data_IF_835980640230
#
_entry.id   IF_835980640230
#
_cell.length_a   1.000
_cell.length_b   1.000
_cell.length_c   1.000
_cell.angle_alpha   90.00
_cell.angle_beta   90.00
_cell.angle_gamma   90.00
#
_symmetry.space_group_name_H-M   'P 1'
#
loop_
_entity.id
_entity.type
_entity.pdbx_description
1 polymer ?
#
# COMPACT_ATOMS: atom_id res chain seq x y z
N UNK A 1 4.31 -1.58 -26.35
CA UNK A 1 4.81 -0.53 -25.62
C UNK A 1 4.53 -0.66 -24.33
N UNK A 2 5.91 -0.29 -24.18
CA UNK A 2 6.09 -0.88 -21.74
C UNK A 2 4.92 0.15 -21.42
N UNK A 3 4.68 -0.29 -20.55
CA UNK A 3 4.20 0.77 -19.70
C UNK A 3 4.64 0.32 -18.14
N UNK A 4 4.33 1.15 -17.05
CA UNK A 4 4.98 0.70 -16.06
C UNK A 4 4.68 1.44 -14.65
N UNK A 5 3.85 0.48 -14.02
CA UNK A 5 2.55 1.02 -12.88
C UNK A 5 3.89 0.82 -11.22
N UNK A 6 4.14 1.52 -11.21
CA UNK A 6 4.69 1.53 -9.49
C UNK A 6 3.58 1.74 -8.50
N UNK A 7 3.68 1.07 -7.13
CA UNK A 7 2.84 0.38 -6.39
C UNK A 7 3.79 0.96 -5.51
N UNK A 8 3.44 2.10 -4.61
CA UNK A 8 4.08 2.73 -3.60
C UNK A 8 3.39 2.68 -2.00
N UNK A 9 3.73 1.92 -1.05
CA UNK A 9 3.41 2.07 0.18
C UNK A 9 3.86 3.61 0.61
N UNK A 10 3.12 4.11 1.55
CA UNK A 10 2.94 5.43 2.29
C UNK A 10 4.25 5.16 3.06
N UNK A 11 4.48 6.43 3.71
CA UNK A 11 5.67 6.56 4.66
C UNK A 11 5.43 6.46 6.04
N UNK A 12 6.23 5.73 7.10
CA UNK A 12 5.79 5.83 8.17
C UNK A 12 4.77 7.14 8.67
N UNK A 13 4.11 6.34 9.58
CA UNK A 13 2.73 7.42 10.20
C UNK A 13 3.06 7.87 11.59
N UNK A 14 3.22 9.03 12.28
CA UNK A 14 2.83 9.21 13.42
C UNK A 14 1.94 8.53 14.27
N UNK A 15 2.34 7.65 14.80
CA UNK A 15 1.47 6.54 16.06
C UNK A 15 1.98 6.32 17.04
N UNK A 16 2.36 7.15 18.03
CA UNK A 16 2.59 7.02 19.14
C UNK A 16 1.99 6.12 20.21
N UNK A 17 0.51 6.50 20.10
CA UNK A 17 -0.04 5.18 20.81
C UNK A 17 -0.10 4.01 20.57
N UNK A 18 0.42 3.39 19.39
CA UNK A 18 0.67 2.01 18.43
C UNK A 18 -0.93 1.31 18.04
N UNK A 19 -2.18 1.81 17.69
CA UNK A 19 -3.26 2.13 17.49
C UNK A 19 -2.97 1.39 16.41
N UNK A 20 -4.17 0.28 16.09
CA UNK A 20 -4.13 -0.19 14.48
C UNK A 20 -5.08 0.68 13.81
N UNK A 21 -4.59 1.67 12.82
CA UNK A 21 -5.18 2.60 12.35
C UNK A 21 -6.36 2.07 11.47
N UNK A 22 -5.62 1.83 10.53
CA UNK A 22 -6.30 0.95 9.37
C UNK A 22 -7.18 2.12 8.34
N UNK A 23 -8.69 2.17 8.22
CA UNK A 23 -8.51 3.38 7.42
C UNK A 23 -9.19 4.59 8.46
N UNK A 24 -9.13 4.45 9.69
CA UNK A 24 -9.11 5.66 10.61
C UNK A 24 -8.21 6.97 9.78
N UNK A 25 -9.08 8.26 10.22
CA UNK A 25 -8.27 9.72 9.71
C UNK A 25 -7.58 10.06 10.90
N UNK A 26 -6.75 11.26 10.26
CA UNK A 26 -5.97 12.07 11.20
C UNK A 26 -4.85 11.29 11.41
N UNK A 27 -4.35 10.27 10.97
CA UNK A 27 -2.94 9.34 10.53
C UNK A 27 -2.50 9.94 9.46
N UNK A 28 -1.53 11.27 9.90
CA UNK A 28 -0.44 11.35 9.23
C UNK A 28 1.00 11.72 8.78
N UNK A 29 1.81 11.55 8.06
CA UNK A 29 3.46 11.28 8.27
C UNK A 29 3.82 11.51 9.37
N UNK A 30 4.91 10.78 10.04
CA UNK A 30 5.68 11.23 10.82
C UNK A 30 6.84 12.06 10.25
N UNK A 31 7.75 12.99 10.66
CA UNK A 31 8.75 13.38 10.03
C UNK A 31 9.91 12.49 9.09
N UNK A 32 9.81 11.37 9.90
CA UNK A 32 10.72 10.23 9.44
C UNK A 32 9.74 9.74 7.94
N UNK A 33 8.61 9.31 7.73
CA UNK A 33 7.56 9.24 6.63
C UNK A 33 7.86 10.36 5.18
N UNK A 34 7.85 11.82 6.10
CA UNK A 34 7.74 13.08 4.83
C UNK A 34 9.51 12.67 4.88
N UNK A 35 10.64 12.28 5.29
CA UNK A 35 11.88 12.16 4.76
C UNK A 35 11.26 11.16 3.72
N UNK A 36 10.79 9.91 4.31
CA UNK A 36 11.20 8.89 3.21
C UNK A 36 10.60 9.30 1.97
N UNK A 37 9.40 9.71 2.11
CA UNK A 37 8.48 10.49 0.83
C UNK A 37 9.11 11.06 -0.19
N UNK A 38 10.27 11.95 0.48
CA UNK A 38 11.35 13.19 -0.57
C UNK A 38 12.41 12.04 -1.14
N UNK A 39 12.83 11.06 0.04
CA UNK A 39 13.79 10.03 -0.60
C UNK A 39 13.02 9.05 -1.75
N UNK A 40 11.95 9.08 -1.53
CA UNK A 40 11.23 8.75 -3.11
C UNK A 40 11.36 9.17 -4.08
N UNK A 41 10.87 10.34 -3.84
CA UNK A 41 10.60 11.93 -4.83
C UNK A 41 12.32 11.69 -5.69
N UNK A 42 13.13 11.58 -4.70
CA UNK A 42 14.78 11.82 -5.57
C UNK A 42 14.69 10.65 -6.23
N UNK A 43 14.63 9.75 -6.03
CA UNK A 43 14.57 8.11 -6.72
C UNK A 43 13.87 8.20 -8.07
N UNK A 44 12.87 8.30 -8.13
CA UNK A 44 12.06 8.58 -9.47
C UNK A 44 11.99 9.61 -9.68
N UNK A 45 13.15 10.71 -9.73
CA UNK A 45 12.97 12.19 -10.38
C UNK A 45 13.47 12.02 -11.95
N UNK A 46 14.40 11.11 -11.90
CA UNK A 46 14.49 10.57 -13.76
C UNK A 46 13.49 9.67 -14.22
N UNK A 47 12.80 9.32 -13.65
CA UNK A 47 11.50 8.39 -14.05
C UNK A 47 10.44 9.12 -15.07
N UNK A 48 9.97 8.75 -15.96
CA UNK A 48 8.47 9.29 -17.07
C UNK A 48 7.16 8.98 -16.31
N UNK A 49 7.40 9.61 -15.57
CA UNK A 49 5.98 9.36 -14.65
C UNK A 49 5.40 10.67 -15.53
N UNK A 50 4.07 9.89 -15.31
CA UNK A 50 2.81 10.97 -16.42
C UNK A 50 1.43 11.32 -15.73
N UNK A 51 1.57 9.86 -14.66
CA UNK A 51 0.33 9.93 -13.60
C UNK A 51 0.59 9.61 -12.55
N UNK A 52 -0.39 10.23 -11.58
CA UNK A 52 0.44 10.10 -9.74
C UNK A 52 -1.33 9.93 -9.30
N UNK A 53 -1.68 8.67 -8.79
CA UNK A 53 -2.50 7.81 -8.25
C UNK A 53 -2.59 7.88 -6.50
N UNK A 54 -3.26 8.54 -5.73
CA UNK A 54 -3.26 7.79 -4.60
C UNK A 54 -4.17 7.62 -3.63
N UNK A 55 -4.06 6.59 -2.81
CA UNK A 55 -5.55 6.39 -2.20
C UNK A 55 -5.75 8.12 -1.37
N UNK A 56 -6.81 7.78 -0.67
CA UNK A 56 -7.94 8.86 -0.28
C UNK A 56 -7.37 9.09 1.13
N UNK A 57 -6.93 8.44 1.90
CA UNK A 57 -6.08 8.52 2.97
C UNK A 57 -4.97 9.26 3.55
N UNK A 58 -4.88 10.46 4.39
CA UNK A 58 -4.08 11.51 4.62
C UNK A 58 -2.76 10.98 4.19
N UNK A 59 -2.36 10.01 4.59
CA UNK A 59 -0.50 8.94 4.13
C UNK A 59 -0.54 9.12 3.17
N UNK A 60 -1.55 8.34 2.69
CA UNK A 60 -1.19 8.46 1.15
C UNK A 60 -1.12 9.23 -0.17
N UNK A 61 -1.88 10.40 0.84
CA UNK A 61 -1.53 12.14 -0.12
C UNK A 61 -0.35 12.44 -0.02
N UNK A 62 -0.23 12.76 1.25
CA UNK A 62 1.35 13.39 1.67
C UNK A 62 2.76 12.67 1.31
N UNK A 63 2.47 10.99 1.59
CA UNK A 63 3.80 10.78 0.48
C UNK A 63 3.80 10.76 -0.94
N UNK A 64 2.23 10.73 -1.67
CA UNK A 64 2.24 11.36 -3.22
C UNK A 64 2.62 12.86 -3.31
N UNK A 65 2.44 13.70 -2.15
CA UNK A 65 2.95 15.51 -2.70
C UNK A 65 4.36 15.53 -3.64
N UNK A 66 5.41 14.79 -2.61
CA UNK A 66 6.55 15.40 -3.14
C UNK A 66 6.81 14.92 -4.57
N UNK A 67 6.68 13.49 -5.07
CA UNK A 67 6.37 13.39 -6.27
C UNK A 67 6.06 13.56 -7.34
N UNK A 68 4.24 13.94 -7.19
CA UNK A 68 3.58 14.43 -7.91
C UNK A 68 4.10 16.13 -8.31
N UNK A 69 5.21 17.02 -7.17
CA UNK A 69 5.50 18.50 -7.40
C UNK A 69 6.71 18.16 -8.20
N UNK A 70 7.30 16.89 -8.10
CA UNK A 70 8.99 16.79 -8.69
C UNK A 70 8.63 16.81 -10.36
N UNK A 71 7.44 15.73 -10.70
CA UNK A 71 6.93 15.27 -12.17
C UNK A 71 5.94 16.91 -12.36
N UNK A 72 5.87 17.20 -11.59
CA UNK A 72 4.37 19.04 -11.77
C UNK A 72 2.49 18.31 -12.29
N UNK A 73 2.85 17.36 -11.55
CA UNK A 73 1.45 16.64 -11.98
C UNK A 73 0.58 16.53 -10.59
N UNK A 74 -0.56 16.85 -10.54
CA UNK A 74 -2.00 17.47 -9.80
C UNK A 74 -2.12 15.26 -9.38
N UNK A 75 -2.59 15.12 -8.43
CA UNK A 75 -2.56 14.04 -7.34
C UNK A 75 -4.06 13.63 -7.82
N UNK A 76 -4.20 12.65 -8.62
CA UNK A 76 -5.67 11.81 -8.59
C UNK A 76 -5.98 11.14 -7.40
N UNK A 77 -7.30 11.02 -7.31
CA UNK A 77 -7.49 9.78 -5.99
C UNK A 77 -8.54 8.97 -6.40
N UNK A 78 -7.93 7.24 -5.89
CA UNK A 78 -8.71 6.44 -6.37
C UNK A 78 -8.98 5.49 -5.11
N UNK A 79 -10.57 5.36 -4.76
CA UNK A 79 -11.01 4.98 -3.67
C UNK A 79 -10.42 3.14 -3.73
N UNK A 80 -10.35 2.89 -4.82
CA UNK A 80 -9.55 1.47 -4.71
C UNK A 80 -8.36 1.13 -4.23
N UNK A 81 -7.69 2.51 -3.60
CA UNK A 81 -6.18 1.95 -3.07
C UNK A 81 -6.05 2.29 -1.64
N UNK A 82 -7.27 2.11 -1.47
CA UNK A 82 -7.64 2.14 0.18
C UNK A 82 -7.25 1.06 1.06
N UNK A 83 -6.70 1.40 2.33
CA UNK A 83 -6.23 0.23 3.04
C UNK A 83 -7.31 -0.78 3.28
N UNK A 84 -6.83 -2.39 3.50
CA UNK A 84 -7.80 -3.15 3.86
C UNK A 84 -8.70 -2.65 5.42
N UNK A 85 -10.22 -3.07 4.78
CA UNK A 85 -11.21 -2.91 5.97
C UNK A 85 -11.02 -3.39 7.23
N UNK A 86 -11.03 -3.09 8.56
CA UNK A 86 -10.53 -4.08 9.71
C UNK A 86 -11.45 -3.66 11.10
N UNK A 87 -11.82 -4.68 11.32
CA UNK A 87 -12.48 -4.06 12.25
C UNK A 87 -11.90 -4.46 13.87
N UNK A 88 -10.63 -4.45 13.67
CA UNK A 88 -10.01 -4.18 14.94
C UNK A 88 -9.44 -2.74 15.48
N UNK A 89 -9.60 -1.64 14.16
CA UNK A 89 -9.51 -0.71 14.09
C UNK A 89 -9.88 0.27 15.45
N UNK A 90 -8.90 1.13 15.71
CA UNK A 90 -8.68 2.16 16.70
C UNK A 90 -8.42 1.05 18.20
N UNK A 91 -7.96 -0.09 17.81
CA UNK A 91 -7.62 -1.07 19.21
C UNK A 91 -6.00 -0.98 18.93
N UNK A 92 -5.48 -1.52 20.30
CA UNK A 92 -3.70 -1.41 20.16
C UNK A 92 -4.12 -2.88 20.33
N UNK A 93 -3.12 -3.50 19.15
CA UNK A 93 -2.77 -4.84 18.80
C UNK A 93 -1.69 -5.11 19.02
N UNK A 94 -0.47 -5.23 19.95
CA UNK A 94 0.81 -5.56 20.17
C UNK A 94 0.96 -7.37 20.93
N UNK A 95 1.86 -7.77 20.52
CA UNK A 95 2.66 -8.79 20.86
C UNK A 95 2.15 -9.17 22.58
N UNK A 96 1.30 -9.86 23.31
CA UNK A 96 1.29 -10.15 24.65
C UNK A 96 0.02 -8.70 25.19
N UNK A 97 -0.26 -8.13 24.37
CA UNK A 97 -1.67 -6.66 24.80
C UNK A 97 -2.45 -6.80 24.00
N UNK A 98 -3.87 -6.16 24.44
CA UNK A 98 -4.42 -5.45 23.30
C UNK A 98 -6.05 -6.68 23.14
N UNK A 99 -6.22 -6.31 22.33
CA UNK A 99 -8.07 -6.72 21.41
C UNK A 99 -8.07 -8.09 21.54
N UNK A 100 -6.72 -9.18 20.89
CA UNK A 100 -6.47 -10.14 20.85
C UNK A 100 -6.56 -11.39 21.88
N UNK A 101 -6.85 -10.58 23.38
CA UNK A 101 -6.69 -11.54 24.86
C UNK A 101 -7.93 -11.27 24.97
N UNK A 102 -9.25 -11.01 24.13
CA UNK A 102 -9.90 -10.70 24.97
C UNK A 102 -11.22 -11.84 24.25
N UNK A 103 -12.13 -12.69 24.56
CA UNK A 103 -12.47 -13.64 24.29
C UNK A 103 -13.24 -13.32 23.10
N UNK A 104 -14.35 -12.06 23.54
CA UNK A 104 -15.50 -11.58 22.55
C UNK A 104 -14.97 -11.16 21.25
N UNK A 105 -13.64 -11.20 20.56
CA UNK A 105 -12.97 -11.41 19.58
C UNK A 105 -12.58 -12.59 18.62
N UNK A 106 -12.62 -13.38 19.56
CA UNK A 106 -12.23 -15.25 19.14
C UNK A 106 -13.28 -15.37 18.16
N UNK A 107 -14.60 -15.15 18.24
CA UNK A 107 -15.43 -15.55 17.02
C UNK A 107 -15.01 -14.96 15.78
N UNK A 108 -14.63 -13.66 15.83
CA UNK A 108 -14.22 -12.81 14.76
C UNK A 108 -12.77 -14.07 13.76
N UNK A 109 -12.27 -14.64 14.33
CA UNK A 109 -10.69 -14.95 13.95
C UNK A 109 -10.75 -16.72 13.42
N UNK A 110 -12.55 -17.32 13.03
CA UNK A 110 -12.59 -18.58 13.14
C UNK A 110 -12.03 -19.33 11.64
N UNK A 111 -12.09 -18.23 10.89
CA UNK A 111 -11.96 -18.56 9.49
C UNK A 111 -10.51 -18.05 8.98
N UNK A 112 -9.16 -18.61 8.96
CA UNK A 112 -8.08 -17.87 8.12
C UNK A 112 -7.93 -17.22 7.00
N UNK A 113 -8.46 -18.17 6.16
CA UNK A 113 -8.88 -18.15 4.76
C UNK A 113 -9.42 -17.24 4.50
N UNK A 114 -11.02 -17.13 4.83
CA UNK A 114 -11.26 -15.47 4.60
C UNK A 114 -11.76 -14.95 5.95
N UNK A 115 -11.19 -13.60 6.20
CA UNK A 115 -11.06 -13.19 7.45
C UNK A 115 -11.87 -12.37 8.22
N UNK A 116 -13.09 -13.17 8.96
CA UNK A 116 -14.16 -12.05 9.60
C UNK A 116 -14.24 -10.96 9.56
N UNK A 117 -12.75 -10.73 10.34
CA UNK A 117 -12.86 -9.48 11.13
C UNK A 117 -12.37 -8.27 9.77
N UNK A 118 -11.99 -8.31 8.69
CA UNK A 118 -11.63 -8.06 7.56
C UNK A 118 -12.31 -7.64 6.04
N UNK A 119 -11.72 -7.08 5.20
CA UNK A 119 -11.96 -7.45 4.05
C UNK A 119 -11.69 -8.63 3.32
N UNK A 120 -12.53 -9.14 2.68
CA UNK A 120 -11.90 -10.03 2.22
C UNK A 120 -10.89 -10.44 0.98
N UNK A 121 -9.28 -10.96 0.90
CA UNK A 121 -8.40 -10.59 0.14
C UNK A 121 -8.50 -11.23 -1.09
N UNK A 122 -9.58 -11.87 -1.46
CA UNK A 122 -10.11 -11.61 -3.31
C UNK A 122 -10.86 -10.65 -3.84
N UNK A 123 -11.43 -9.58 -2.84
CA UNK A 123 -12.12 -8.67 -3.24
C UNK A 123 -11.13 -7.40 -3.36
N UNK A 124 -9.99 -7.62 -1.78
CA UNK A 124 -8.97 -6.58 -2.48
C UNK A 124 -7.94 -6.63 -3.52
N UNK A 125 -7.81 -7.40 -4.21
CA UNK A 125 -6.82 -8.01 -5.16
C UNK A 125 -7.86 -7.66 -6.33
N UNK A 126 -9.10 -8.01 -6.58
CA UNK A 126 -9.95 -7.10 -7.29
C UNK A 126 -10.09 -5.63 -7.72
N UNK A 127 -10.33 -4.73 -6.52
CA UNK A 127 -10.24 -3.87 -6.47
C UNK A 127 -8.97 -2.94 -7.07
N UNK A 128 -8.11 -3.76 -6.25
CA UNK A 128 -6.53 -3.02 -6.73
C UNK A 128 -6.08 -3.51 -7.82
N UNK A 129 -6.57 -4.63 -8.69
CA UNK A 129 -5.71 -4.67 -10.09
C UNK A 129 -6.96 -3.33 -11.22
N UNK A 130 -8.27 -3.45 -10.67
CA UNK A 130 -9.19 -2.37 -11.55
C UNK A 130 -8.30 -0.86 -11.61
N UNK A 131 -7.92 -0.48 -10.27
CA UNK A 131 -7.37 0.74 -9.98
C UNK A 131 -5.91 1.22 -10.54
N UNK A 132 -5.18 -0.45 -10.65
CA UNK A 132 -3.58 -0.93 -12.20
C UNK A 132 -4.14 -0.60 -13.07
N UNK A 133 -5.01 -1.10 -13.30
CA UNK A 133 -5.32 -1.22 -15.14
C UNK A 133 -5.46 -0.02 -15.37
N UNK A 134 -6.52 0.99 -14.72
CA UNK A 134 -6.89 2.53 -15.09
C UNK A 134 -5.66 3.12 -14.82
N UNK A 135 -4.72 2.98 -14.06
CA UNK A 135 -3.66 3.56 -14.23
C UNK A 135 -2.43 3.61 -15.13
N UNK A 136 -2.39 1.98 -15.59
CA UNK A 136 -1.52 1.35 -16.96
C UNK A 136 -2.30 2.26 -18.09
N UNK A 137 -3.97 2.53 -18.55
CA UNK A 137 -4.24 2.95 -19.43
C UNK A 137 -4.10 4.56 -19.57
N UNK A 138 -3.63 5.24 -18.20
CA UNK A 138 -4.49 6.22 -18.20
C UNK A 138 -2.23 7.14 -18.19
N UNK A 139 -1.54 6.08 -18.56
CA UNK A 139 0.09 6.35 -18.75
C UNK A 139 0.42 5.53 -19.83
N UNK A 140 -0.58 4.93 -20.79
CA UNK A 140 0.02 4.09 -22.13
C UNK A 140 1.61 4.34 -22.82
N UNK A 141 2.58 3.60 -22.81
CA UNK A 141 4.06 3.90 -23.46
C UNK A 141 4.55 4.82 -22.39
N UNK A 142 3.93 5.11 -21.13
CA UNK A 142 5.08 5.92 -19.98
C UNK A 142 4.59 5.54 -18.34
N UNK A 143 5.01 5.87 -17.41
CA UNK A 143 4.95 5.28 -16.22
C UNK A 143 3.68 6.54 -14.98
N UNK A 144 3.46 5.30 -14.39
CA UNK A 144 2.20 5.74 -13.61
C UNK A 144 2.77 5.09 -11.98
N UNK A 145 2.37 6.32 -10.93
CA UNK A 145 2.62 5.78 -9.37
C UNK A 145 1.62 6.42 -8.71
N UNK A 146 1.43 4.70 -8.02
CA UNK A 146 -0.04 4.59 -7.23
C UNK A 146 0.52 4.48 -5.92
N UNK A 147 -0.29 5.06 -5.01
CA UNK A 147 0.49 5.37 -3.37
C UNK A 147 -0.74 4.72 -2.61
N UNK A 148 -0.62 3.70 -2.26
CA UNK A 148 -0.98 2.56 -1.60
C UNK A 148 -1.01 2.22 0.02
N UNK A 149 -1.21 0.76 0.30
CA UNK A 149 -0.84 0.56 1.48
C UNK A 149 -0.49 -0.53 1.80
N UNK A 150 0.27 -1.26 2.77
CA UNK A 150 1.32 -2.97 2.87
C UNK A 150 -0.33 -3.80 2.38
N UNK A 151 -1.45 -4.14 2.88
CA UNK A 151 -1.89 -4.98 2.56
C UNK A 151 -2.29 -5.61 1.14
N UNK A 152 -2.88 -4.15 0.92
CA UNK A 152 -4.00 -4.26 -0.60
C UNK A 152 -2.36 -4.58 -1.48
N UNK A 153 -0.99 -3.39 -1.59
CA UNK A 153 0.01 -3.99 -2.67
C UNK A 153 0.40 -5.47 -2.59
N UNK A 154 0.68 -6.07 -1.21
CA UNK A 154 0.78 -7.08 -1.27
C UNK A 154 -0.03 -8.26 -1.85
N UNK A 155 -1.32 -8.21 -1.05
CA UNK A 155 -2.27 -8.74 -1.46
C UNK A 155 -2.40 -8.71 -3.26
N UNK A 156 -2.54 -7.87 -4.30
CA UNK A 156 -2.20 -7.71 -5.45
C UNK A 156 -1.28 -8.21 -6.01
N UNK A 157 0.35 -8.48 -5.22
CA UNK A 157 1.21 -8.80 -6.05
C UNK A 157 0.80 -10.57 -5.87
N UNK A 158 0.88 -11.44 -4.87
CA UNK A 158 0.69 -12.54 -4.67
C UNK A 158 -0.58 -13.07 -5.52
N UNK A 159 -1.86 -11.69 -5.59
CA UNK A 159 -2.53 -12.59 -6.60
C UNK A 159 -1.79 -12.32 -8.37
N UNK A 160 -1.31 -11.34 -8.68
CA UNK A 160 -0.66 -11.50 -9.94
C UNK A 160 0.39 -12.60 -9.74
N UNK A 161 1.08 -13.31 -9.54
CA UNK A 161 2.04 -14.11 -8.92
C UNK A 161 1.22 -15.53 -8.81
N UNK A 162 -0.49 -15.80 -8.53
CA UNK A 162 -0.91 -17.08 -8.78
C UNK A 162 -0.37 -17.37 -7.96
N UNK A 163 -0.15 -16.80 -5.88
CA UNK A 163 0.07 -17.18 -4.88
C UNK A 163 -1.00 -17.20 -4.46
N UNK A 164 -1.26 -18.07 -2.80
CA UNK A 164 -2.11 -18.03 -1.92
C UNK A 164 -2.09 -16.96 -1.03
N UNK A 165 -3.43 -15.89 -1.99
CA UNK A 165 -3.63 -14.97 -0.91
C UNK A 165 -3.66 -14.65 0.51
N UNK A 166 -3.74 -16.05 1.60
CA UNK A 166 -3.86 -15.92 2.71
C UNK A 166 -2.27 -16.10 2.73
N UNK A 167 -1.63 -14.93 4.02
CA UNK A 167 0.25 -15.19 4.25
C UNK A 167 0.51 -15.20 5.26
N UNK A 168 1.59 -15.33 5.83
CA UNK A 168 1.88 -14.80 7.42
C UNK A 168 2.41 -13.20 7.26
N UNK A 169 1.74 -12.26 7.81
CA UNK A 169 1.85 -11.02 7.80
C UNK A 169 3.14 -10.53 7.88
N UNK A 170 4.16 -11.55 8.83
CA UNK A 170 5.40 -11.20 9.07
C UNK A 170 6.39 -11.23 7.80
N UNK A 171 6.24 -11.84 6.86
CA UNK A 171 6.50 -12.73 5.48
C UNK A 171 6.22 -11.41 4.48
N UNK A 172 5.25 -10.68 4.87
CA UNK A 172 5.03 -9.56 3.21
C UNK A 172 6.34 -8.64 3.64
N UNK A 173 6.86 -8.48 1.98
CA UNK A 173 8.12 -7.81 1.12
C UNK A 173 7.49 -6.67 0.55
N UNK A 174 6.75 -5.64 1.78
CA UNK A 174 6.22 -4.31 1.31
C UNK A 174 7.01 -3.33 2.67
N UNK A 175 8.21 -3.08 2.61
CA UNK A 175 8.30 -1.84 3.43
C UNK A 175 7.37 -0.68 3.00
N UNK A 176 8.06 0.29 4.70
CA UNK A 176 7.50 1.67 4.44
C UNK A 176 7.99 2.35 2.73
N UNK A 177 7.30 3.02 2.25
CA UNK A 177 7.72 4.20 1.08
C UNK A 177 8.67 2.79 0.02
N UNK A 178 8.31 1.76 -0.11
CA UNK A 178 8.62 0.39 -1.10
C UNK A 178 7.76 0.87 -2.20
N UNK A 179 8.77 0.44 -3.37
CA UNK A 179 7.71 0.31 -4.63
C UNK A 179 8.20 -1.12 -5.18
N UNK A 180 6.52 -1.24 -5.47
CA UNK A 180 6.17 -2.61 -6.41
C UNK A 180 5.71 -2.07 -7.60
N UNK A 181 7.25 -2.43 -8.50
CA UNK A 181 6.57 -1.68 -10.09
C UNK A 181 6.41 -2.78 -10.52
N UNK A 182 5.25 -2.91 -11.56
CA UNK A 182 4.24 -3.81 -12.22
C UNK A 182 4.65 -3.52 -13.93
N UNK A 183 5.19 -4.11 -14.78
CA UNK A 183 5.64 -4.05 -15.65
C UNK A 183 4.68 -4.51 -16.92
N UNK A 184 4.28 -3.51 -18.07
CA UNK A 184 3.59 -4.27 -18.94
C UNK A 184 3.87 -3.99 -20.36
N UNK A 185 3.84 -4.90 -21.03
CA UNK A 185 3.73 -4.88 -22.67
C UNK A 185 2.24 -4.82 -23.05
N UNK A 186 1.85 -3.79 -23.80
CA UNK A 186 0.70 -3.40 -23.75
C UNK A 186 0.01 -3.94 -22.84
N UNK A 187 -0.91 -4.84 -22.88
CA UNK A 187 -2.04 -5.28 -21.61
C UNK A 187 -1.48 -6.18 -20.95
N UNK A 188 -0.79 -6.95 -20.96
CA UNK A 188 0.10 -8.05 -20.63
C UNK A 188 1.06 -7.69 -19.32
N UNK A 189 0.99 -8.06 -18.18
CA UNK A 189 1.87 -8.33 -17.35
C UNK A 189 3.00 -9.12 -17.65
N UNK A 190 4.23 -8.56 -17.68
CA UNK A 190 5.55 -8.99 -18.01
C UNK A 190 6.75 -9.32 -16.22
N UNK A 191 6.04 -8.61 -15.99
CA UNK A 191 7.81 -8.58 -14.89
C UNK A 191 6.92 -7.67 -13.65
N UNK A 192 7.33 -7.93 -12.31
CA UNK A 192 7.23 -7.08 -11.32
C UNK A 192 8.61 -7.43 -10.43
N UNK A 193 8.97 -6.08 -10.01
CA UNK A 193 10.33 -5.62 -9.78
C UNK A 193 10.31 -5.04 -8.37
N UNK A 194 10.37 -5.33 -7.39
CA UNK A 194 10.33 -4.67 -5.72
C UNK A 194 12.33 -4.68 -5.68
N UNK A 195 11.32 -2.98 -4.98
CA UNK A 195 12.54 -2.18 -4.56
C UNK A 195 12.36 -1.36 -3.52
N UNK A 196 13.35 -0.65 -2.45
CA UNK A 196 13.35 0.06 -1.30
C UNK A 196 14.61 1.07 -1.55
N UNK A 197 13.70 2.32 -2.50
CA UNK A 197 14.62 3.72 -2.36
C UNK A 197 14.67 4.10 -0.93
N UNK A 198 13.73 3.94 0.16
CA UNK A 198 13.98 4.82 1.19
C UNK A 198 14.90 3.63 2.20
N UNK A 199 15.37 2.66 2.05
CA UNK A 199 15.31 1.87 2.99
C UNK A 199 14.72 0.54 3.11
N UNK A 200 15.12 -0.70 3.76
CA UNK A 200 14.17 -1.42 4.57
C UNK A 200 13.55 -1.11 5.88
N UNK A 201 12.18 -1.31 6.05
CA UNK A 201 11.72 -1.32 7.68
C UNK A 201 11.97 -2.24 8.47
N UNK A 202 12.19 -2.07 9.49
CA UNK A 202 12.18 -3.24 10.95
C UNK A 202 11.18 -3.59 10.95
N UNK A 203 10.84 -4.92 10.61
CA UNK A 203 9.55 -5.57 10.88
C UNK A 203 8.98 -5.30 12.31
N UNK A 204 9.42 -5.23 12.93
CA UNK A 204 8.56 -5.10 14.67
C UNK A 204 8.22 -3.63 14.80
N UNK A 205 8.37 -2.64 13.62
CA UNK A 205 7.47 -1.24 13.03
C UNK A 205 6.05 -1.73 12.61
N UNK A 206 5.23 -1.55 13.64
CA UNK A 206 3.49 -2.18 13.74
C UNK A 206 3.38 -0.58 13.21
N UNK A 207 2.21 -1.58 12.18
CA UNK A 207 1.27 0.25 12.36
C UNK A 207 0.34 0.20 10.50
N UNK A 208 0.12 -0.86 10.27
CA UNK A 208 -0.64 -1.35 9.01
C UNK A 208 -1.50 -2.73 9.36
#
# INVERSE_FOLDING_TARGET
>A
VTTIVHMLRHGEVHNPGKILYGRLEGYRLSERGQRQALTVAEAVAGHDIVHVVASPLQRAQETAAPIAGAHRLDITTDDRLIEAGNQFEGLRVAVGDGALRQPKHWAKMRDPFTPSWGEPYVEIAHRMLGAVYRARAAADGHEALCVSHQLPIWTLRRFLEAKRLWHDPRKRQCSLASLTSLVFEGEELVDIVYSEPAGSTDPKVTGA
#
